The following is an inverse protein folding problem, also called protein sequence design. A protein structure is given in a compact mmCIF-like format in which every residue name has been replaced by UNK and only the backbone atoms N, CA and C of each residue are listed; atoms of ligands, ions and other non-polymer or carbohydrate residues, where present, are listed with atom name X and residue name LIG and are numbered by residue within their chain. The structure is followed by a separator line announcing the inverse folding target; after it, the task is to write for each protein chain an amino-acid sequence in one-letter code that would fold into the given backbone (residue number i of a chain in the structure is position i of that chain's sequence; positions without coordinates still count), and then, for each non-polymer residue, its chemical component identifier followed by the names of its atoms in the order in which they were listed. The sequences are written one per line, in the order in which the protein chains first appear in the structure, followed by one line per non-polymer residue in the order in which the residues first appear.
data_IF_196999894886
#
_entry.id   IF_196999894886
#
_cell.length_a   1.000
_cell.length_b   1.000
_cell.length_c   1.000
_cell.angle_alpha   90.00
_cell.angle_beta   90.00
_cell.angle_gamma   90.00
#
_symmetry.space_group_name_H-M   'P 1'
#
loop_
_entity.id
_entity.type
_entity.pdbx_description
1 polymer ?
#
# COMPACT_ATOMS: atom_id res chain seq x y z
N UNK A 1 8.16 -59.22 48.47
CA UNK A 1 7.64 -58.81 47.68
C UNK A 1 6.58 -57.63 47.52
N UNK A 2 7.41 -56.57 47.89
CA UNK A 2 6.60 -54.75 48.55
C UNK A 2 7.65 -54.27 47.46
N UNK A 3 8.80 -54.18 47.21
CA UNK A 3 9.80 -53.40 46.52
C UNK A 3 9.53 -53.29 44.75
N UNK A 4 8.49 -54.34 44.31
CA UNK A 4 8.50 -53.96 42.83
C UNK A 4 7.21 -52.78 42.58
N UNK A 5 6.17 -52.80 43.53
CA UNK A 5 5.07 -52.22 43.45
C UNK A 5 5.66 -50.22 43.51
N UNK A 6 6.77 -50.39 43.76
CA UNK A 6 7.45 -48.54 44.39
C UNK A 6 7.71 -48.32 42.90
N UNK A 7 8.48 -48.86 42.39
CA UNK A 7 9.01 -48.27 40.51
C UNK A 7 7.76 -47.83 39.36
N UNK A 8 6.95 -48.97 39.79
CA UNK A 8 5.65 -48.70 39.02
C UNK A 8 4.71 -47.22 39.09
N UNK A 9 4.64 -47.01 40.07
CA UNK A 9 3.82 -45.72 40.36
C UNK A 9 4.97 -44.19 40.28
N UNK A 10 6.06 -44.67 39.81
CA UNK A 10 6.90 -43.60 39.29
C UNK A 10 6.96 -43.31 38.04
N UNK A 11 7.19 -44.48 37.43
CA UNK A 11 7.06 -44.17 35.97
C UNK A 11 5.34 -44.23 35.52
N UNK A 12 4.15 -44.35 36.52
CA UNK A 12 2.98 -44.11 35.66
C UNK A 12 2.86 -42.29 36.20
N UNK A 13 3.46 -41.72 37.34
CA UNK A 13 3.26 -40.62 36.80
C UNK A 13 4.23 -39.33 36.30
N UNK A 14 5.60 -40.30 36.05
CA UNK A 14 6.42 -39.24 34.81
C UNK A 14 5.16 -39.61 33.41
N UNK A 15 4.72 -40.84 33.05
CA UNK A 15 4.25 -40.84 31.83
C UNK A 15 3.08 -40.12 31.81
N UNK A 16 2.41 -39.73 32.92
CA UNK A 16 1.05 -39.04 33.32
C UNK A 16 1.37 -37.63 32.63
N UNK A 17 2.95 -37.22 33.77
CA UNK A 17 3.26 -35.60 33.35
C UNK A 17 3.67 -35.11 31.88
N UNK A 18 4.78 -36.28 31.47
CA UNK A 18 4.70 -36.18 29.89
C UNK A 18 3.48 -36.43 28.38
N UNK A 19 2.55 -37.10 29.33
CA UNK A 19 1.43 -36.48 27.91
C UNK A 19 1.02 -35.28 28.46
N UNK A 20 0.94 -34.56 29.72
CA UNK A 20 0.07 -33.53 29.88
C UNK A 20 0.91 -32.60 29.36
N UNK A 21 2.55 -32.49 29.70
CA UNK A 21 3.25 -31.36 28.55
C UNK A 21 3.42 -31.99 27.11
N UNK A 22 3.13 -32.71 26.23
CA UNK A 22 2.56 -32.95 25.42
C UNK A 22 1.79 -32.75 24.27
N UNK A 23 0.14 -32.39 25.43
CA UNK A 23 -0.96 -31.38 25.36
C UNK A 23 -1.00 -29.93 25.15
N UNK A 24 0.06 -29.24 25.80
CA UNK A 24 -0.06 -28.03 25.83
C UNK A 24 0.92 -27.19 24.58
N UNK A 25 1.81 -28.42 23.48
CA UNK A 25 1.98 -27.88 22.39
C UNK A 25 0.96 -27.51 21.69
N UNK A 26 -0.32 -27.21 21.74
CA UNK A 26 -1.08 -26.94 20.30
C UNK A 26 -0.71 -25.96 19.72
N UNK A 27 -0.74 -25.61 18.06
CA UNK A 27 -0.09 -24.49 17.42
C UNK A 27 -1.14 -23.64 17.96
N UNK A 28 -1.02 -22.28 18.49
CA UNK A 28 -2.01 -21.65 18.34
C UNK A 28 -1.75 -21.35 17.11
N UNK A 29 -2.87 -21.15 16.18
CA UNK A 29 -2.93 -20.54 14.97
C UNK A 29 -3.69 -19.18 15.07
N UNK A 30 -2.90 -18.16 15.39
CA UNK A 30 -2.86 -17.10 15.14
C UNK A 30 -4.21 -16.81 14.17
N UNK A 31 -5.26 -16.04 14.71
CA UNK A 31 -6.97 -15.76 14.27
C UNK A 31 -6.13 -14.72 13.09
N UNK A 32 -6.62 -14.79 11.62
CA UNK A 32 -6.37 -14.30 11.08
C UNK A 32 -6.54 -12.62 11.31
N UNK A 33 -5.79 -11.64 11.29
CA UNK A 33 -6.22 -9.97 11.52
C UNK A 33 -7.56 -9.73 10.77
N UNK A 34 -8.31 -9.26 10.83
CA UNK A 34 -8.94 -8.64 10.17
C UNK A 34 -8.70 -7.61 9.36
N UNK A 35 -9.14 -7.86 8.50
CA UNK A 35 -8.36 -6.86 6.79
C UNK A 35 -10.08 -5.91 6.44
N UNK A 36 -9.38 -4.71 6.24
CA UNK A 36 -10.44 -4.33 5.50
C UNK A 36 -9.97 -3.43 4.19
N UNK A 37 -10.53 -3.40 2.87
CA UNK A 37 -10.51 -3.26 1.57
C UNK A 37 -11.01 -1.42 1.40
N UNK A 38 -10.50 -0.84 0.36
CA UNK A 38 -10.65 0.56 0.25
C UNK A 38 -10.40 0.40 -1.33
N UNK A 39 -11.61 0.16 -2.08
CA UNK A 39 -11.55 0.47 -3.40
C UNK A 39 -11.74 1.77 -4.13
N UNK A 40 -11.00 2.60 -5.25
CA UNK A 40 -11.48 3.80 -5.49
C UNK A 40 -11.55 3.07 -7.30
N UNK A 41 -12.41 3.34 -8.10
CA UNK A 41 -12.45 3.17 -9.59
C UNK A 41 -12.03 4.61 -9.89
N UNK A 42 -11.00 4.26 -11.21
CA UNK A 42 -10.44 5.83 -12.59
C UNK A 42 -11.62 6.43 -12.11
N UNK A 43 -12.54 6.12 -12.70
CA UNK A 43 -14.08 7.06 -13.15
C UNK A 43 -13.85 8.25 -11.56
N UNK A 44 -14.11 7.45 -10.07
CA UNK A 44 -14.28 8.13 -9.01
C UNK A 44 -12.82 8.62 -8.88
N UNK A 45 -11.67 8.30 -9.28
CA UNK A 45 -10.84 9.72 -8.82
C UNK A 45 -10.46 10.75 -9.41
N UNK A 46 -11.28 10.86 -11.04
CA UNK A 46 -11.24 11.44 -11.85
C UNK A 46 -12.08 12.66 -12.21
N UNK A 47 -13.12 12.53 -10.71
CA UNK A 47 -14.31 12.99 -10.33
C UNK A 47 -13.68 13.63 -9.27
N UNK A 48 -12.92 13.67 -8.53
CA UNK A 48 -12.21 14.26 -7.07
C UNK A 48 -12.04 15.88 -7.78
N UNK A 49 -11.88 16.23 -6.51
CA UNK A 49 -11.61 18.03 -6.44
C UNK A 49 -10.44 18.37 -6.77
N UNK A 50 -9.62 17.80 -6.70
CA UNK A 50 -7.87 17.53 -7.11
C UNK A 50 -8.07 17.39 -8.59
N UNK A 51 -8.66 16.73 -9.07
CA UNK A 51 -7.81 16.27 -10.52
C UNK A 51 -9.14 17.30 -11.32
N UNK A 52 -10.26 17.75 -10.93
CA UNK A 52 -11.36 18.75 -11.90
C UNK A 52 -10.33 20.08 -11.54
N UNK A 53 -10.27 20.46 -10.96
CA UNK A 53 -9.91 21.35 -10.23
C UNK A 53 -8.48 22.16 -9.52
N UNK A 54 -7.26 21.25 -10.48
CA UNK A 54 -5.94 21.44 -9.82
C UNK A 54 -5.42 23.13 -8.81
N UNK A 55 -4.75 22.97 -7.97
CA UNK A 55 -4.45 23.88 -6.94
C UNK A 55 -3.66 24.97 -7.76
N UNK A 56 -2.93 24.59 -8.84
CA UNK A 56 -2.15 25.51 -9.76
C UNK A 56 -2.56 25.65 -11.13
N UNK A 57 -3.37 27.11 -11.39
CA UNK A 57 -4.24 27.65 -12.12
C UNK A 57 -3.50 27.44 -13.38
N UNK A 58 -2.12 27.51 -13.73
CA UNK A 58 -1.18 26.96 -14.97
C UNK A 58 -1.74 25.08 -15.11
N UNK A 59 -1.99 24.43 -14.62
CA UNK A 59 -2.37 23.12 -14.35
C UNK A 59 -4.06 23.04 -15.26
N UNK A 60 -3.84 22.79 -16.36
CA UNK A 60 -5.71 22.01 -17.17
C UNK A 60 -5.48 20.46 -17.83
N UNK A 61 -6.98 19.79 -17.84
CA UNK A 61 -7.01 18.77 -18.42
C UNK A 61 -6.32 17.62 -17.45
N UNK A 62 -6.13 18.21 -16.53
CA UNK A 62 -5.66 16.75 -15.88
C UNK A 62 -6.79 15.65 -15.85
N UNK A 63 -5.90 14.34 -16.02
CA UNK A 63 -6.32 12.92 -15.78
C UNK A 63 -5.60 11.90 -15.58
N UNK A 64 -6.43 11.03 -14.71
CA UNK A 64 -5.71 9.91 -13.73
C UNK A 64 -6.17 8.55 -14.62
N UNK A 65 -5.42 7.58 -15.39
CA UNK A 65 -5.55 6.65 -16.12
C UNK A 65 -4.40 5.29 -15.24
N UNK A 66 -5.30 4.44 -14.60
CA UNK A 66 -5.03 3.91 -13.91
C UNK A 66 -5.02 2.10 -14.95
N UNK A 67 -3.46 2.04 -14.76
CA UNK A 67 -2.92 1.03 -15.28
C UNK A 67 -2.39 -0.48 -14.76
N UNK A 68 -2.04 -1.95 -14.97
CA UNK A 68 -1.94 -2.66 -14.08
C UNK A 68 -0.47 -2.37 -13.19
N UNK A 69 -0.92 -2.36 -11.88
CA UNK A 69 0.46 -2.12 -11.31
C UNK A 69 1.09 -0.41 -11.45
N UNK A 70 0.15 0.08 -12.01
CA UNK A 70 0.72 1.94 -12.11
C UNK A 70 -0.19 2.92 -12.64
N UNK A 71 0.14 4.25 -11.87
CA UNK A 71 -0.80 4.95 -12.40
C UNK A 71 -0.01 6.18 -13.23
N UNK A 72 -0.63 6.28 -14.55
CA UNK A 72 -0.53 7.07 -15.18
C UNK A 72 -1.21 9.07 -14.92
N UNK A 73 -0.52 9.72 -14.78
CA UNK A 73 -1.00 11.51 -15.51
C UNK A 73 -0.72 11.97 -15.80
N UNK A 74 -1.76 12.57 -16.33
CA UNK A 74 -1.38 13.53 -17.65
C UNK A 74 -2.63 14.66 -17.62
N UNK A 75 -1.82 15.91 -17.86
CA UNK A 75 -1.59 17.16 -17.49
C UNK A 75 -1.30 17.84 -18.50
N UNK A 76 -1.66 19.36 -18.81
CA UNK A 76 -1.67 20.51 -19.26
C UNK A 76 -1.26 21.42 -18.76
N UNK A 77 -0.15 22.08 -18.81
CA UNK A 77 0.49 23.01 -18.59
C UNK A 77 1.07 24.13 -18.84
N UNK A 78 0.27 25.25 -18.53
CA UNK A 78 0.60 27.04 -19.28
C UNK A 78 1.29 27.88 -18.57
N UNK A 79 2.65 27.78 -19.15
CA UNK A 79 3.52 28.61 -18.46
C UNK A 79 3.76 29.94 -18.64
N UNK A 80 4.40 30.80 -18.14
CA UNK A 80 4.15 32.75 -18.49
C UNK A 80 4.12 32.92 -19.32
N UNK A 81 4.63 32.08 -20.18
CA UNK A 81 4.61 32.98 -21.82
C UNK A 81 3.71 32.38 -22.82
N UNK A 82 2.71 31.93 -21.58
CA UNK A 82 1.39 31.50 -22.43
C UNK A 82 1.48 29.85 -23.12
N UNK A 83 3.11 29.44 -23.30
CA UNK A 83 3.50 28.20 -23.84
C UNK A 83 2.85 27.00 -23.34
N UNK A 84 2.14 26.27 -23.88
CA UNK A 84 1.31 24.95 -23.32
C UNK A 84 1.92 24.06 -23.91
N UNK A 85 2.46 23.31 -22.19
CA UNK A 85 3.17 22.15 -22.72
C UNK A 85 2.12 20.10 -22.20
N UNK A 86 2.12 19.36 -22.65
CA UNK A 86 1.28 18.23 -22.02
C UNK A 86 2.60 17.58 -21.34
N UNK A 87 2.18 17.38 -20.25
CA UNK A 87 3.03 16.46 -19.28
C UNK A 87 2.13 14.92 -19.07
N UNK A 88 2.88 13.96 -19.03
CA UNK A 88 2.63 12.59 -18.68
C UNK A 88 3.07 12.38 -17.37
N UNK A 89 3.16 11.46 -16.32
CA UNK A 89 3.96 11.10 -15.72
C UNK A 89 3.46 9.70 -14.80
N UNK A 90 3.92 8.66 -15.04
CA UNK A 90 4.37 7.30 -14.82
C UNK A 90 4.34 6.93 -13.20
N UNK A 91 3.56 6.44 -12.19
CA UNK A 91 3.63 6.37 -10.87
C UNK A 91 3.73 4.66 -10.78
N UNK A 92 4.38 3.87 -9.90
CA UNK A 92 4.67 2.83 -9.39
C UNK A 92 4.61 2.68 -7.77
N UNK A 93 3.39 2.34 -7.22
CA UNK A 93 3.41 2.41 -5.48
C UNK A 93 4.78 0.96 -4.93
N UNK A 94 5.15 1.40 -3.76
CA UNK A 94 5.68 0.41 -3.15
C UNK A 94 5.17 0.47 -1.45
N UNK A 95 5.04 -0.65 -1.34
CA UNK A 95 4.59 -0.49 0.19
C UNK A 95 6.08 -1.19 1.49
N UNK A 96 5.92 -0.69 2.01
CA UNK A 96 7.32 -0.96 3.48
C UNK A 96 6.76 -0.83 4.54
N UNK A 97 6.50 -1.37 5.65
CA UNK A 97 5.93 -1.30 6.76
C UNK A 97 4.85 -0.62 7.07
N UNK A 98 4.02 -0.88 6.30
CA UNK A 98 2.71 -0.51 6.02
C UNK A 98 2.27 0.75 5.77
N UNK A 99 3.63 1.46 4.80
CA UNK A 99 3.78 2.87 4.20
C UNK A 99 3.76 2.28 2.48
N UNK A 100 2.69 3.40 2.03
CA UNK A 100 2.49 3.49 0.53
C UNK A 100 3.31 4.44 0.09
N UNK A 101 4.53 4.80 -0.50
CA UNK A 101 5.55 5.37 -1.01
C UNK A 101 5.35 5.42 -2.49
N UNK A 102 5.13 6.02 -3.56
CA UNK A 102 4.83 6.04 -5.20
C UNK A 102 5.82 6.93 -5.76
N UNK A 103 6.49 5.97 -6.37
CA UNK A 103 7.98 6.16 -7.22
C UNK A 103 7.30 7.07 -8.58
N UNK A 104 7.58 7.56 -9.27
CA UNK A 104 7.66 8.59 -10.27
C UNK A 104 8.99 7.47 -11.20
N UNK A 105 8.52 6.74 -11.85
CA UNK A 105 9.07 5.84 -12.82
C UNK A 105 9.56 5.85 -14.15
N UNK A 106 8.36 6.77 -14.63
CA UNK A 106 8.23 7.56 -15.85
C UNK A 106 7.84 9.11 -16.17
N UNK A 107 8.17 10.01 -16.94
CA UNK A 107 7.59 10.87 -17.03
C UNK A 107 8.16 11.78 -18.47
N UNK A 108 7.15 12.19 -19.15
CA UNK A 108 7.54 13.41 -20.47
C UNK A 108 7.19 14.78 -20.46
N UNK A 109 7.81 15.55 -21.07
CA UNK A 109 6.99 16.77 -21.71
C UNK A 109 6.94 16.45 -23.00
N UNK A 110 5.76 16.94 -23.81
CA UNK A 110 6.15 17.10 -25.02
C UNK A 110 6.30 15.44 -25.63
N UNK A 111 6.26 14.55 -24.74
CA UNK A 111 6.56 13.18 -25.74
C UNK A 111 7.62 13.18 -25.37
N UNK A 112 8.85 14.00 -25.35
CA UNK A 112 9.85 13.73 -24.71
C UNK A 112 10.34 13.22 -23.14
N UNK A 113 11.20 12.06 -22.89
CA UNK A 113 11.47 11.89 -21.69
C UNK A 113 12.09 12.91 -20.77
N UNK A 114 11.39 12.82 -19.86
CA UNK A 114 12.04 13.80 -18.25
C UNK A 114 13.64 13.09 -18.37
N UNK A 115 14.76 14.27 -18.13
CA UNK A 115 15.95 13.77 -17.50
C UNK A 115 15.77 13.04 -15.93
N UNK A 116 16.74 11.99 -16.08
CA UNK A 116 16.59 11.20 -14.31
C UNK A 116 16.65 12.30 -12.91
N UNK A 117 17.47 13.67 -13.24
CA UNK A 117 17.80 14.57 -12.40
C UNK A 117 16.75 14.94 -12.30
N UNK A 118 16.09 15.11 -13.15
CA UNK A 118 14.19 15.96 -12.61
C UNK A 118 13.59 15.32 -12.26
N UNK A 119 13.93 13.79 -12.32
CA UNK A 119 12.53 12.69 -12.07
C UNK A 119 12.98 12.67 -10.70
N UNK A 120 14.47 12.44 -10.08
CA UNK A 120 14.65 12.67 -8.87
C UNK A 120 14.55 13.32 -7.84
N UNK A 121 14.47 14.94 -8.29
CA UNK A 121 13.82 15.63 -7.55
C UNK A 121 12.48 15.65 -7.41
N UNK A 122 11.90 15.37 -7.90
CA UNK A 122 10.16 15.29 -8.23
C UNK A 122 9.94 14.03 -7.28
N UNK A 123 10.57 12.78 -6.82
CA UNK A 123 10.28 11.74 -6.44
C UNK A 123 10.75 12.28 -4.36
N UNK A 124 11.62 13.03 -4.54
CA UNK A 124 12.20 13.93 -2.88
C UNK A 124 10.48 14.35 -2.70
N UNK A 125 10.22 15.22 -3.67
CA UNK A 125 8.53 16.15 -3.46
C UNK A 125 7.63 15.11 -2.65
N UNK A 126 7.14 14.35 -4.04
CA UNK A 126 6.32 13.49 -4.26
C UNK A 126 6.10 12.91 -2.30
N UNK A 127 6.84 11.99 -2.46
CA UNK A 127 6.77 10.85 -1.32
C UNK A 127 6.15 11.94 0.32
N UNK A 128 6.42 13.06 0.45
CA UNK A 128 5.98 14.07 1.33
C UNK A 128 4.39 13.95 1.47
N UNK A 129 3.99 14.21 -0.24
CA UNK A 129 2.77 14.84 -0.60
C UNK A 129 2.02 13.66 -0.12
N UNK A 130 2.10 12.37 -0.73
CA UNK A 130 1.56 10.95 -0.39
C UNK A 130 1.12 10.29 0.97
N UNK A 131 2.05 10.69 1.98
CA UNK A 131 1.92 10.56 3.29
C UNK A 131 0.99 11.17 3.88
N UNK A 132 0.61 12.69 3.59
CA UNK A 132 -0.42 13.08 3.87
C UNK A 132 -1.67 12.92 3.76
N UNK A 133 -1.82 12.59 1.76
CA UNK A 133 -2.93 12.66 1.33
C UNK A 133 -4.04 10.75 1.96
N UNK A 134 -2.94 10.05 2.25
CA UNK A 134 -3.17 8.50 2.86
C UNK A 134 -3.41 9.00 4.10
N UNK A 135 -2.98 9.81 5.17
CA UNK A 135 -3.67 9.73 6.80
C UNK A 135 -5.19 10.74 6.34
N UNK A 136 -5.38 11.21 5.25
CA UNK A 136 -6.83 11.88 5.03
C UNK A 136 -7.89 10.98 4.53
N UNK A 137 -7.13 10.08 3.62
CA UNK A 137 -8.11 9.20 2.73
C UNK A 137 -8.77 8.32 2.94
N UNK A 138 -7.56 7.46 4.12
CA UNK A 138 -7.65 6.01 4.46
C UNK A 138 -7.85 6.02 5.98
N UNK A 139 -9.54 4.62 5.94
CA UNK A 139 -9.08 4.44 7.49
C UNK A 139 -7.63 4.56 8.01
N UNK A 140 -8.16 4.58 9.81
CA UNK A 140 -6.79 4.25 10.22
C UNK A 140 -6.18 2.58 10.28
N UNK A 141 -5.61 2.15 9.95
CA UNK A 141 -4.59 0.82 9.78
C UNK A 141 -3.73 0.93 9.45
N UNK A 142 -2.65 -0.45 9.29
CA UNK A 142 -1.60 -0.51 8.49
C UNK A 142 -1.96 -1.17 6.93
N UNK A 143 -1.34 -0.60 6.01
CA UNK A 143 -1.76 -1.57 4.66
C UNK A 143 -0.62 -2.17 4.07
N UNK A 144 -1.52 -3.65 4.05
CA UNK A 144 -0.74 -4.93 3.77
C UNK A 144 -1.05 -4.94 2.65
N UNK A 145 -1.63 -4.87 1.45
CA UNK A 145 -1.30 -5.11 0.44
C UNK A 145 -2.23 -3.60 -0.61
N UNK A 146 -1.32 -3.68 -1.64
CA UNK A 146 -2.07 -2.43 -2.90
C UNK A 146 -2.01 -3.01 -4.17
N UNK A 147 -3.44 -2.74 -4.53
CA UNK A 147 -3.33 -3.78 -6.20
C UNK A 147 -3.70 -2.67 -7.19
N UNK A 148 -3.46 -2.22 -8.27
CA UNK A 148 -3.96 -1.30 -9.23
C UNK A 148 -4.30 -2.34 -10.73
N UNK A 149 -5.53 -2.21 -11.09
CA UNK A 149 -5.66 -3.00 -12.00
C UNK A 149 -6.46 -1.99 -13.24
N UNK A 150 -6.58 -2.21 -14.70
CA UNK A 150 -6.78 -1.22 -15.44
C UNK A 150 -8.44 -0.29 -15.07
N UNK A 151 -8.84 -0.43 -14.21
CA UNK A 151 -9.75 0.59 -13.73
C UNK A 151 -10.16 0.77 -12.41
N UNK A 152 -9.16 -0.08 -11.43
CA UNK A 152 -9.68 0.52 -9.94
C UNK A 152 -8.02 0.09 -9.03
N UNK A 153 -8.07 1.26 -8.09
CA UNK A 153 -6.85 1.12 -7.02
C UNK A 153 -7.55 0.85 -5.55
N UNK A 154 -7.12 -0.51 -5.47
CA UNK A 154 -7.65 -0.85 -4.03
C UNK A 154 -6.14 -1.29 -2.80
N UNK A 155 -6.41 -0.69 -1.88
CA UNK A 155 -6.15 -0.75 -0.42
C UNK A 155 -7.00 -1.70 0.44
N UNK A 156 -5.31 -2.68 0.91
CA UNK A 156 -6.05 -3.55 2.13
C UNK A 156 -5.25 -3.06 3.08
N UNK A 157 -5.78 -2.99 4.23
CA UNK A 157 -5.21 -2.50 5.46
C UNK A 157 -5.82 -3.61 6.65
N UNK A 158 -4.53 -3.99 7.40
CA UNK A 158 -4.74 -4.85 8.58
C UNK A 158 -5.71 -3.86 9.61
N UNK A 159 -6.71 -4.08 10.28
CA UNK A 159 -7.50 -3.66 11.91
C UNK A 159 -6.38 -4.05 12.41
N UNK A 160 -5.63 -2.57 13.28
CA UNK A 160 -5.38 -2.66 14.31
C UNK A 160 -6.32 -4.05 15.85
N UNK A 161 -4.88 -4.91 16.48
CA UNK A 161 -6.14 -5.93 17.46
C UNK A 161 -6.59 -5.04 18.40
#
# INVERSE_FOLDING_TARGET
MQLVMKGIRGLVALLVVAIAFAASALPTHAAPAAASTVTRTEEQINTQYWVTNPRGRAVTNRSVDLQPGQVVINDTLTGARQKTVQIAATFAPTLSNGRVTWALTAATVDGQPASAALQAQINARISSAWARYAKQQLPAGRVTAITITDSALTYTLATAP
#
